data_IF_288760400540
#
_entry.id   IF_288760400540
#
_cell.length_a   1.000
_cell.length_b   1.000
_cell.length_c   1.000
_cell.angle_alpha   90.00
_cell.angle_beta   90.00
_cell.angle_gamma   90.00
#
_symmetry.space_group_name_H-M   'P 1'
#
loop_
_entity.id
_entity.type
_entity.pdbx_description
1 polymer ?
#
# COMPACT_ATOMS: atom_id res chain seq x y z
N UNK A 1 -0.71 -30.48 11.97
CA UNK A 1 -1.54 -29.36 11.48
C UNK A 1 -2.33 -29.82 9.82
N UNK A 2 -3.56 -29.98 9.77
CA UNK A 2 -3.89 -30.55 8.90
C UNK A 2 -4.09 -29.69 7.46
N UNK A 3 -4.27 -30.36 6.41
CA UNK A 3 -4.00 -29.99 5.01
C UNK A 3 -5.19 -28.68 4.77
N UNK A 4 -6.18 -28.92 5.42
CA UNK A 4 -7.19 -28.07 5.46
C UNK A 4 -7.01 -26.58 6.34
N UNK A 5 -6.60 -27.05 7.79
CA UNK A 5 -6.05 -26.02 8.46
C UNK A 5 -4.74 -25.10 7.69
N UNK A 6 -4.00 -26.00 6.77
CA UNK A 6 -2.39 -24.95 6.44
C UNK A 6 -2.85 -24.38 5.02
N UNK A 7 -4.04 -24.65 4.34
CA UNK A 7 -5.33 -24.25 3.51
C UNK A 7 -5.36 -22.77 3.76
N UNK A 8 -6.32 -22.56 4.91
CA UNK A 8 -6.71 -22.18 6.02
C UNK A 8 -6.04 -21.00 5.65
N UNK A 9 -5.00 -21.17 6.42
CA UNK A 9 -3.78 -20.41 7.10
C UNK A 9 -3.16 -19.63 5.83
N UNK A 10 -3.27 -20.24 4.52
CA UNK A 10 -2.66 -19.08 3.61
C UNK A 10 -3.61 -18.06 3.00
N UNK A 11 -5.23 -18.52 3.09
CA UNK A 11 -6.24 -17.45 2.80
C UNK A 11 -5.91 -16.15 3.45
N UNK A 12 -5.57 -16.91 4.90
CA UNK A 12 -5.62 -15.73 5.91
C UNK A 12 -4.41 -14.89 5.83
N UNK A 13 -3.46 -15.06 5.51
CA UNK A 13 -2.14 -14.44 4.88
C UNK A 13 -2.29 -13.65 3.73
N UNK A 14 -3.42 -14.19 2.91
CA UNK A 14 -3.58 -13.33 1.64
C UNK A 14 -4.67 -12.12 1.63
N UNK A 15 -4.99 -12.12 3.05
CA UNK A 15 -6.28 -11.38 3.54
C UNK A 15 -5.65 -10.46 3.88
N UNK A 16 -4.42 -10.56 5.18
CA UNK A 16 -3.58 -10.24 5.70
C UNK A 16 -2.65 -8.86 5.08
N UNK A 17 -1.85 -9.48 4.04
CA UNK A 17 -1.36 -8.84 3.09
C UNK A 17 -2.47 -8.15 2.44
N UNK A 18 -2.95 -8.05 1.97
CA UNK A 18 -4.37 -7.18 1.65
C UNK A 18 -4.25 -5.82 1.83
N UNK A 19 -4.50 -5.76 3.33
CA UNK A 19 -4.94 -5.21 4.22
C UNK A 19 -3.29 -4.35 5.09
N UNK A 20 -2.30 -5.07 4.42
CA UNK A 20 -0.74 -4.31 4.70
C UNK A 20 -0.45 -3.44 3.53
N UNK A 21 -1.14 -4.07 2.53
CA UNK A 21 -1.04 -3.37 1.10
C UNK A 21 -1.57 -2.17 1.05
N UNK A 22 -2.95 -2.03 1.62
CA UNK A 22 -3.69 -1.16 1.77
C UNK A 22 -3.47 0.60 2.78
N UNK A 23 -2.68 -0.55 3.69
CA UNK A 23 -1.83 0.46 4.95
C UNK A 23 -0.92 1.25 4.26
N UNK A 24 0.03 0.05 3.30
CA UNK A 24 1.19 1.07 2.93
C UNK A 24 0.69 2.06 2.09
N UNK A 25 -0.32 1.88 1.01
CA UNK A 25 -1.04 2.68 -0.20
C UNK A 25 -0.99 4.09 0.90
N UNK A 26 -1.45 3.87 1.91
CA UNK A 26 -2.14 5.72 2.63
C UNK A 26 -1.05 6.17 3.51
N UNK A 27 0.19 5.40 4.04
CA UNK A 27 1.25 5.97 4.46
C UNK A 27 2.08 6.15 3.37
N UNK A 28 1.81 5.46 2.04
CA UNK A 28 3.12 6.83 0.91
C UNK A 28 1.83 7.76 0.83
N UNK A 29 1.12 8.10 1.30
CA UNK A 29 0.35 9.16 0.79
C UNK A 29 0.43 10.05 1.67
N UNK A 30 0.78 9.84 2.81
CA UNK A 30 1.13 10.43 3.87
C UNK A 30 2.35 11.24 4.25
N UNK A 31 2.84 10.50 3.66
CA UNK A 31 4.26 10.71 3.19
C UNK A 31 4.73 11.75 1.88
N UNK A 32 3.95 11.42 1.09
CA UNK A 32 3.94 12.13 -0.19
C UNK A 32 3.07 13.31 0.05
N UNK A 33 2.10 13.63 1.03
CA UNK A 33 1.59 15.15 1.41
C UNK A 33 2.31 15.84 2.21
N UNK A 34 3.19 15.21 3.15
CA UNK A 34 4.30 16.06 3.69
C UNK A 34 4.87 16.29 3.36
N UNK A 35 5.34 16.27 1.94
CA UNK A 35 6.18 16.44 1.22
C UNK A 35 7.28 15.73 0.54
N UNK A 36 7.51 14.49 1.30
CA UNK A 36 8.39 13.35 0.78
C UNK A 36 8.81 12.79 -0.80
N UNK A 37 9.75 13.15 -1.33
CA UNK A 37 9.93 12.84 -2.26
C UNK A 37 10.13 11.33 -2.72
N UNK A 38 10.42 10.69 -3.77
CA UNK A 38 9.75 9.21 -4.05
C UNK A 38 11.41 8.51 -3.64
N UNK A 39 12.32 9.17 -3.83
CA UNK A 39 13.90 8.40 -3.57
C UNK A 39 13.54 7.88 -2.28
N UNK A 40 13.85 8.86 -1.22
CA UNK A 40 13.54 8.39 0.45
C UNK A 40 12.02 7.53 0.96
N UNK A 41 10.73 7.59 0.04
CA UNK A 41 9.95 7.00 0.01
C UNK A 41 10.89 5.80 -0.36
N UNK A 42 11.17 5.29 -1.43
CA UNK A 42 11.73 4.25 -1.62
C UNK A 42 12.60 3.51 -0.67
N UNK A 43 13.41 4.07 0.04
CA UNK A 43 14.58 3.59 1.03
C UNK A 43 14.04 3.39 1.69
N UNK A 44 12.56 4.13 2.54
CA UNK A 44 12.02 3.26 3.76
C UNK A 44 11.12 1.65 3.50
N UNK A 45 10.81 1.95 2.10
CA UNK A 45 10.00 0.57 1.58
C UNK A 45 11.03 -0.68 0.81
N UNK A 46 12.60 -0.44 1.25
CA UNK A 46 13.51 -1.04 0.64
C UNK A 46 13.88 -1.05 -0.99
N UNK A 47 13.23 -0.33 -1.80
CA UNK A 47 12.75 -0.46 -2.83
C UNK A 47 13.49 0.69 -3.92
N UNK A 48 14.19 0.59 -5.17
CA UNK A 48 14.26 1.38 -5.77
C UNK A 48 13.49 2.70 -5.85
N UNK A 49 13.51 3.88 -6.30
CA UNK A 49 12.83 4.67 -6.22
C UNK A 49 11.80 4.48 -7.47
N UNK A 50 12.48 4.25 -8.51
CA UNK A 50 11.48 3.77 -9.91
C UNK A 50 10.10 2.57 -9.62
N UNK A 51 10.62 1.76 -9.05
CA UNK A 51 9.85 0.83 -8.00
C UNK A 51 8.42 1.29 -7.57
N UNK A 52 8.95 2.56 -6.66
CA UNK A 52 8.02 2.51 -5.63
C UNK A 52 6.93 3.92 -6.45
N UNK A 53 7.71 4.53 -7.29
CA UNK A 53 6.81 5.49 -7.91
C UNK A 53 5.34 4.56 -8.61
N UNK A 54 6.30 3.44 -9.52
CA UNK A 54 5.48 2.84 -10.72
C UNK A 54 4.26 1.99 -9.90
N UNK A 55 4.23 1.42 -8.59
CA UNK A 55 3.66 0.49 -7.73
C UNK A 55 2.78 1.31 -7.20
N UNK A 56 2.92 2.71 -6.13
CA UNK A 56 1.68 3.89 -5.30
C UNK A 56 1.37 4.76 -6.22
N UNK A 57 2.81 5.15 -7.12
CA UNK A 57 1.93 6.33 -8.51
C UNK A 57 0.88 6.81 -8.84
N UNK A 58 0.05 5.19 -9.38
CA UNK A 58 -1.14 5.09 -9.63
C UNK A 58 -2.16 5.26 -8.90
N UNK A 59 -2.13 4.22 -7.60
CA UNK A 59 -2.86 4.23 -6.32
C UNK A 59 -3.31 5.52 -6.14
N UNK A 60 -1.86 6.47 -5.74
CA UNK A 60 -2.52 8.00 -4.89
C UNK A 60 -3.54 8.35 -5.75
N UNK A 61 -3.32 8.61 -6.94
CA UNK A 61 -4.15 8.97 -7.70
C UNK A 61 -5.97 9.08 -7.49
N UNK A 62 -5.68 7.79 -7.48
CA UNK A 62 -7.29 6.72 -7.14
C UNK A 62 -7.77 7.28 -6.03
N UNK A 63 -6.88 6.90 -4.69
CA UNK A 63 -7.07 7.05 -3.19
C UNK A 63 -7.38 8.56 -3.10
N UNK A 64 -7.31 9.75 -3.80
CA UNK A 64 -7.29 11.31 -3.98
C UNK A 64 -8.29 11.47 -4.44
N UNK A 65 -8.90 10.71 -5.18
CA UNK A 65 -10.46 10.79 -6.03
C UNK A 65 -11.27 10.47 -4.79
N UNK A 66 -10.95 9.35 -3.82
CA UNK A 66 -12.05 9.09 -2.98
C UNK A 66 -12.58 9.65 -1.80
N UNK A 67 -11.16 10.07 -1.29
CA UNK A 67 -11.41 10.88 -0.30
C UNK A 67 -12.31 12.67 -0.72
N UNK A 68 -11.83 12.78 -1.31
CA UNK A 68 -12.58 14.49 -2.30
C UNK A 68 -14.54 13.73 -2.26
N UNK A 69 -14.77 12.59 -2.24
CA UNK A 69 -16.24 12.41 -2.32
C UNK A 69 -17.06 12.31 -1.19
N UNK A 70 -16.20 12.11 -0.37
CA UNK A 70 -17.10 11.35 0.96
C UNK A 70 -17.35 13.03 2.12
N UNK A 71 -16.89 14.08 1.25
CA UNK A 71 -17.34 15.37 1.88
C UNK A 71 -18.55 15.81 1.36
N UNK A 72 -19.40 15.34 1.76
CA UNK A 72 -20.86 15.77 1.07
C UNK A 72 -21.86 15.80 2.38
#
# INVERSE_FOLDING_TARGET
>A
MDKDEALTRLADLVKQRAELDKALVAAVAEAKTAGANWTEIGSRLGQHRANAQKKYGPLLRETLVVEVRDTD
#
